data_IF_104299922411
#
_entry.id   IF_104299922411
#
_cell.length_a   1.000
_cell.length_b   1.000
_cell.length_c   1.000
_cell.angle_alpha   90.00
_cell.angle_beta   90.00
_cell.angle_gamma   90.00
#
_symmetry.space_group_name_H-M   'P 1'
#
loop_
_entity.id
_entity.type
_entity.pdbx_description
1 polymer ?
#
# COMPACT_ATOMS: atom_id res chain seq x y z
N UNK A 1 46.36 28.93 -2.06
CA UNK A 1 45.42 28.19 -0.89
C UNK A 1 45.58 26.70 -0.49
N UNK A 2 45.86 26.90 1.01
CA UNK A 2 46.13 25.91 2.04
C UNK A 2 45.38 24.94 1.75
N UNK A 3 46.23 23.52 1.98
CA UNK A 3 45.62 22.35 1.30
C UNK A 3 44.46 21.69 2.47
N UNK A 4 44.40 22.00 3.85
CA UNK A 4 43.29 21.89 5.03
C UNK A 4 42.15 23.13 4.26
N UNK A 5 42.13 23.88 3.99
CA UNK A 5 40.83 24.91 3.45
C UNK A 5 40.34 23.70 1.92
N UNK A 6 41.29 23.89 1.10
CA UNK A 6 40.76 22.79 0.00
C UNK A 6 39.64 21.52 0.59
N UNK A 7 40.64 20.93 1.43
CA UNK A 7 39.65 19.53 2.03
C UNK A 7 38.16 20.15 2.99
N UNK A 8 38.39 21.06 3.38
CA UNK A 8 37.48 21.59 3.92
C UNK A 8 36.36 22.01 2.97
N UNK A 9 36.46 22.58 2.07
CA UNK A 9 35.41 23.04 1.17
C UNK A 9 35.07 21.51 -0.19
N UNK A 10 35.85 21.19 -0.56
CA UNK A 10 35.34 19.40 -0.89
C UNK A 10 34.77 18.64 0.02
N UNK A 11 35.04 18.45 1.00
CA UNK A 11 34.23 17.79 2.03
C UNK A 11 32.41 18.26 1.80
N UNK A 12 32.74 19.88 2.76
CA UNK A 12 31.47 20.81 2.67
C UNK A 12 30.59 20.74 1.46
N UNK A 13 31.24 20.46 0.23
CA UNK A 13 30.44 20.31 -1.41
C UNK A 13 30.06 19.17 -1.45
N UNK A 14 30.82 18.03 -0.94
CA UNK A 14 30.13 16.69 -1.36
C UNK A 14 28.88 16.71 -0.02
N UNK A 15 29.35 16.87 1.23
CA UNK A 15 28.21 16.90 1.78
C UNK A 15 26.60 17.36 1.32
N UNK A 16 26.78 18.60 0.76
CA UNK A 16 25.58 19.39 0.44
C UNK A 16 25.13 18.80 -0.91
N UNK A 17 26.32 18.19 -2.11
CA UNK A 17 25.48 17.42 -2.92
C UNK A 17 24.68 15.90 -2.16
N UNK A 18 25.19 15.81 -1.22
CA UNK A 18 24.34 14.31 -0.33
C UNK A 18 23.47 14.49 0.16
N UNK A 19 23.01 15.96 0.45
CA UNK A 19 21.86 16.35 0.94
C UNK A 19 20.67 16.36 0.08
N UNK A 20 21.11 17.09 -1.06
CA UNK A 20 20.10 17.25 -2.45
C UNK A 20 19.82 16.10 -2.90
N UNK A 21 20.67 15.26 -3.28
CA UNK A 21 19.96 14.20 -3.64
C UNK A 21 19.53 12.85 -3.06
N UNK A 22 19.41 12.91 -2.19
CA UNK A 22 18.78 12.56 -0.65
C UNK A 22 17.26 12.48 -0.61
N UNK A 23 17.09 14.45 -0.51
CA UNK A 23 15.49 15.04 -1.10
C UNK A 23 14.95 14.66 -2.05
N UNK A 24 15.64 14.27 -2.95
CA UNK A 24 15.29 13.92 -4.49
C UNK A 24 14.40 12.73 -4.48
N UNK A 25 15.15 11.45 -3.68
CA UNK A 25 14.92 10.28 -3.84
C UNK A 25 13.79 10.03 -2.72
N UNK A 26 13.72 10.36 -1.51
CA UNK A 26 12.65 10.47 -0.43
C UNK A 26 11.10 11.10 -1.49
N UNK A 27 11.63 12.40 -2.24
CA UNK A 27 10.74 13.01 -2.65
C UNK A 27 9.74 12.63 -3.51
N UNK A 28 10.67 11.44 -4.60
CA UNK A 28 9.96 10.63 -5.48
C UNK A 28 9.42 9.63 -5.03
N UNK A 29 9.86 8.70 -3.50
CA UNK A 29 9.27 7.77 -3.22
C UNK A 29 8.11 8.29 -2.73
N UNK A 30 7.61 9.51 -2.61
CA UNK A 30 6.54 9.86 -1.58
C UNK A 30 5.12 10.72 -2.61
N UNK A 31 5.99 10.73 -3.96
CA UNK A 31 5.59 11.00 -5.19
C UNK A 31 4.41 9.59 -5.59
N UNK A 32 5.08 8.60 -5.66
CA UNK A 32 4.79 7.31 -6.12
C UNK A 32 3.89 6.69 -5.41
N UNK A 33 3.88 6.67 -4.29
CA UNK A 33 2.85 6.20 -2.82
C UNK A 33 1.95 6.95 -3.11
N UNK A 34 2.07 8.34 -3.29
CA UNK A 34 0.26 9.24 -3.52
C UNK A 34 -0.07 9.12 -4.55
N UNK A 35 0.32 8.80 -5.76
CA UNK A 35 0.13 8.41 -6.80
C UNK A 35 -0.88 7.03 -6.75
N UNK A 36 -0.35 5.62 -6.08
CA UNK A 36 -0.98 4.69 -5.43
C UNK A 36 -2.09 4.75 -4.77
N UNK A 37 -1.97 5.75 -3.97
CA UNK A 37 -3.43 5.84 -3.13
C UNK A 37 -4.40 7.00 -3.90
N UNK A 38 -3.84 7.84 -4.94
CA UNK A 38 -4.57 8.38 -5.92
C UNK A 38 -5.71 7.18 -6.97
N UNK A 39 -4.90 6.62 -7.43
CA UNK A 39 -5.13 5.48 -8.36
C UNK A 39 -5.69 4.71 -7.59
N UNK A 40 -5.72 3.90 -6.75
CA UNK A 40 -6.52 3.30 -5.87
C UNK A 40 -8.03 3.68 -5.59
N UNK A 41 -8.01 5.20 -4.69
CA UNK A 41 -9.29 5.56 -4.97
C UNK A 41 -10.01 5.81 -5.89
N UNK A 42 -9.83 6.43 -7.14
CA UNK A 42 -10.43 6.70 -8.15
C UNK A 42 -10.49 5.07 -8.86
N UNK A 43 -10.21 4.11 -8.84
CA UNK A 43 -10.35 2.93 -9.08
C UNK A 43 -11.63 2.40 -8.26
N UNK A 44 -12.02 2.28 -6.76
CA UNK A 44 -12.65 2.34 -5.70
C UNK A 44 -13.72 3.03 -6.15
N UNK A 45 -13.56 4.13 -6.03
CA UNK A 45 -14.83 5.60 -6.97
C UNK A 45 -15.88 4.83 -8.07
N UNK A 46 -14.72 4.72 -8.85
CA UNK A 46 -15.34 3.92 -10.29
C UNK A 46 -16.12 2.37 -9.82
N UNK A 47 -15.86 1.84 -9.05
CA UNK A 47 -16.41 0.19 -8.63
C UNK A 47 -17.79 0.77 -7.72
N UNK A 48 -17.69 1.83 -7.01
CA UNK A 48 -18.69 1.81 -5.64
C UNK A 48 -19.80 1.23 -5.99
N UNK A 49 -20.46 2.46 -7.74
CA UNK A 49 -21.83 2.18 -8.02
C UNK A 49 -22.38 0.75 -8.02
N UNK A 50 -21.80 -0.49 -8.75
CA UNK A 50 -22.13 -1.26 -8.70
C UNK A 50 -21.38 -2.54 -7.38
N UNK A 51 -20.92 -1.73 -6.51
CA UNK A 51 -20.78 -2.11 -5.06
C UNK A 51 -22.01 -2.61 -3.69
N UNK A 52 -22.22 -3.03 -3.50
CA UNK A 52 -23.13 -3.70 -2.29
C UNK A 52 -22.43 -3.02 -0.53
N UNK A 53 -23.48 -2.65 0.43
CA UNK A 53 -22.92 -2.76 1.44
C UNK A 53 -21.48 -3.58 1.98
N UNK A 54 -21.61 -4.63 1.75
CA UNK A 54 -20.63 -5.50 2.14
C UNK A 54 -19.85 -6.51 0.86
N UNK A 55 -19.18 -6.52 0.92
CA UNK A 55 -18.25 -7.68 -0.21
C UNK A 55 -17.15 -8.96 0.65
N UNK A 56 -17.69 -9.76 0.68
CA UNK A 56 -16.22 -10.60 0.82
C UNK A 56 -16.21 -10.26 2.85
N UNK A 57 -17.31 -10.00 3.41
CA UNK A 57 -17.58 -9.76 4.82
C UNK A 57 -16.80 -8.48 4.90
N UNK A 58 -16.06 -7.31 4.34
CA UNK A 58 -15.50 -6.29 4.35
C UNK A 58 -17.04 -5.23 4.18
N UNK A 59 -17.32 -4.34 5.02
CA UNK A 59 -17.63 -2.90 4.97
C UNK A 59 -17.28 -1.77 4.31
N UNK A 60 -17.85 -1.80 3.15
CA UNK A 60 -17.52 -1.22 1.92
C UNK A 60 -17.22 0.67 2.20
N UNK A 61 -18.23 1.05 3.16
CA UNK A 61 -17.83 2.25 3.79
C UNK A 61 -16.65 2.17 4.93
N UNK A 62 -16.31 1.43 5.45
CA UNK A 62 -15.14 1.48 6.62
C UNK A 62 -14.20 1.26 5.37
N UNK A 63 -13.92 0.46 4.26
CA UNK A 63 -13.13 0.21 3.44
C UNK A 63 -12.98 1.67 2.86
N UNK A 64 -13.94 2.17 2.08
CA UNK A 64 -13.89 3.65 1.52
C UNK A 64 -13.13 4.72 2.46
N UNK A 65 -13.74 5.05 3.74
CA UNK A 65 -13.08 5.86 4.30
C UNK A 65 -11.36 5.56 5.01
N UNK A 66 -10.95 4.44 5.09
CA UNK A 66 -9.78 3.94 5.98
C UNK A 66 -8.82 4.12 4.27
N UNK A 67 -8.99 4.19 2.87
CA UNK A 67 -8.69 4.53 1.67
C UNK A 67 -9.09 5.79 1.65
N UNK A 68 -9.76 6.66 2.14
CA UNK A 68 -9.76 8.20 1.75
C UNK A 68 -9.02 9.27 2.80
N UNK A 69 -9.40 8.68 4.16
CA UNK A 69 -9.27 9.73 5.67
C UNK A 69 -8.21 9.41 5.94
N UNK A 70 -7.64 8.01 6.08
CA UNK A 70 -6.16 7.47 6.85
C UNK A 70 -6.34 7.85 8.51
N UNK A 71 -7.94 7.98 8.43
CA UNK A 71 -8.51 7.95 10.14
C UNK A 71 -9.80 7.77 9.99
N UNK A 72 -10.57 6.36 10.43
CA UNK A 72 -11.63 6.10 10.34
C UNK A 72 -12.36 5.13 11.98
N UNK A 73 -13.46 5.11 11.72
CA UNK A 73 -14.03 4.21 12.78
C UNK A 73 -13.99 2.68 12.21
N UNK A 74 -13.56 1.86 12.69
CA UNK A 74 -12.89 0.13 12.29
C UNK A 74 -14.58 0.09 13.16
N UNK A 75 -15.65 -0.88 12.35
CA UNK A 75 -16.18 -1.83 12.50
C UNK A 75 -15.77 -2.94 13.18
N UNK A 76 -14.70 -3.49 12.42
CA UNK A 76 -14.01 -4.77 12.64
C UNK A 76 -13.19 -4.55 13.81
N UNK A 77 -12.44 -3.33 14.40
CA UNK A 77 -11.33 -3.23 15.18
C UNK A 77 -12.12 -2.72 16.50
N UNK A 78 -13.54 -1.81 16.40
CA UNK A 78 -14.28 -1.97 17.73
C UNK A 78 -13.83 -0.45 18.04
N UNK A 79 -12.81 0.47 17.22
CA UNK A 79 -13.09 1.76 17.44
C UNK A 79 -12.18 2.82 16.10
N UNK A 80 -11.69 3.79 16.60
CA UNK A 80 -10.80 4.79 15.85
C UNK A 80 -9.88 4.09 15.41
N UNK A 81 -9.06 3.62 13.99
CA UNK A 81 -8.20 3.46 13.53
C UNK A 81 -7.01 4.20 12.25
N UNK A 82 -5.83 4.80 12.78
CA UNK A 82 -5.30 5.95 11.81
C UNK A 82 -4.37 5.15 11.36
N UNK A 83 -4.32 5.31 10.02
CA UNK A 83 -3.37 4.53 8.76
C UNK A 83 -1.99 5.11 9.00
N UNK A 84 -0.41 4.79 9.14
CA UNK A 84 0.54 5.50 9.15
C UNK A 84 1.30 4.69 8.21
N UNK A 85 2.41 5.37 7.21
CA UNK A 85 3.09 4.35 6.15
C UNK A 85 4.73 4.62 6.80
N UNK A 86 5.39 3.47 6.62
CA UNK A 86 6.75 3.76 7.20
C UNK A 86 7.46 3.28 6.20
N UNK A 87 8.33 3.59 5.85
CA UNK A 87 9.85 2.78 4.72
C UNK A 87 10.35 1.76 5.56
N UNK A 88 10.12 0.27 5.04
CA UNK A 88 10.89 -0.86 5.39
C UNK A 88 12.35 -1.21 4.92
N UNK A 89 13.00 -1.64 5.23
CA UNK A 89 13.95 -2.29 4.95
C UNK A 89 14.27 -3.79 4.39
N UNK A 90 15.13 -3.96 2.95
CA UNK A 90 14.82 -4.77 2.52
C UNK A 90 14.71 -6.41 3.11
N UNK A 91 14.77 -6.56 3.97
CA UNK A 91 14.79 -7.60 5.06
C UNK A 91 13.49 -8.06 5.89
N UNK A 92 13.52 -9.48 6.80
CA UNK A 92 12.05 -9.63 6.86
C UNK A 92 10.92 -10.13 5.65
N UNK A 93 9.73 -9.50 6.61
CA UNK A 93 8.61 -9.79 5.42
C UNK A 93 8.97 -8.85 3.90
N UNK A 94 9.63 -7.58 4.10
CA UNK A 94 10.15 -6.55 2.60
C UNK A 94 11.16 -7.73 1.49
N UNK A 95 11.55 -8.40 2.15
CA UNK A 95 12.30 -9.78 1.15
C UNK A 95 11.23 -10.25 0.55
N UNK A 96 9.87 -10.56 0.76
CA UNK A 96 9.14 -11.25 -0.12
C UNK A 96 8.19 -10.27 -0.49
N UNK A 97 7.49 -8.83 -0.11
CA UNK A 97 6.57 -8.20 -0.18
C UNK A 97 6.91 -7.09 -0.99
N UNK A 98 6.19 -6.29 -1.48
CA UNK A 98 5.85 -5.00 -1.55
C UNK A 98 5.29 -3.92 -0.91
N UNK A 99 4.62 -4.35 -0.19
CA UNK A 99 3.93 -4.00 0.96
C UNK A 99 3.32 -4.47 2.14
N UNK A 100 3.02 -4.32 3.93
CA UNK A 100 2.33 -4.79 3.85
C UNK A 100 2.05 -4.51 5.34
N UNK A 101 0.73 -4.46 5.64
CA UNK A 101 0.09 -3.58 7.10
C UNK A 101 0.57 -4.57 8.37
N UNK A 102 0.80 -3.85 9.42
CA UNK A 102 1.24 -4.47 11.08
C UNK A 102 -0.04 -4.09 11.54
N UNK A 103 -0.64 -5.62 11.88
CA UNK A 103 -1.92 -5.47 12.55
C UNK A 103 -2.21 -7.03 13.44
N UNK A 104 -2.78 -6.74 14.80
CA UNK A 104 -3.67 -5.51 14.81
C UNK A 104 -3.46 -4.66 15.47
N UNK A 105 -4.23 -3.42 15.35
CA UNK A 105 -3.71 -1.81 15.69
C UNK A 105 -2.92 -1.69 16.82
N UNK A 106 -2.06 -1.18 16.78
CA UNK A 106 -1.41 -0.88 18.27
C UNK A 106 -1.54 0.65 18.35
N UNK A 107 -2.60 0.39 19.61
CA UNK A 107 -3.17 1.63 20.29
C UNK A 107 -3.72 2.65 18.92
N UNK A 108 -5.02 1.74 18.75
CA UNK A 108 -5.57 2.41 17.22
C UNK A 108 -4.62 2.70 16.05
N UNK A 109 -3.69 2.42 16.02
CA UNK A 109 -2.95 2.71 15.04
C UNK A 109 -2.28 1.28 14.17
N UNK A 110 -2.50 1.57 12.58
CA UNK A 110 -2.18 0.10 11.83
C UNK A 110 -1.14 0.82 10.45
N UNK A 111 -0.03 0.82 10.64
CA UNK A 111 1.21 1.01 10.10
C UNK A 111 1.02 0.00 8.91
N UNK A 112 1.06 0.67 7.38
CA UNK A 112 1.74 0.05 6.31
C UNK A 112 2.60 0.23 6.21
N UNK A 113 3.90 -0.90 6.39
CA UNK A 113 4.94 -0.74 5.68
C UNK A 113 5.14 -1.20 4.26
N UNK A 114 6.23 -0.03 3.74
CA UNK A 114 6.34 0.35 2.40
C UNK A 114 7.73 -0.40 1.88
N UNK A 115 7.95 -1.71 1.39
CA UNK A 115 9.15 -2.45 0.97
C UNK A 115 9.84 -1.54 -0.30
N UNK A 116 11.59 -2.10 -0.61
CA UNK A 116 11.80 -1.68 -1.53
C UNK A 116 10.90 -2.22 -2.94
N UNK A 117 10.29 -3.18 -2.95
CA UNK A 117 10.12 -3.75 -4.39
C UNK A 117 8.65 -2.87 -4.82
N UNK A 118 8.03 -1.74 -3.50
CA UNK A 118 7.01 -1.13 -4.20
C UNK A 118 7.33 -0.51 -4.98
N UNK A 119 8.86 0.16 -4.78
CA UNK A 119 9.03 1.33 -5.51
C UNK A 119 9.53 1.34 -7.18
N UNK A 120 10.08 -0.02 -7.88
CA UNK A 120 9.89 -0.55 -8.85
C UNK A 120 9.35 0.52 -9.68
N UNK A 121 10.31 0.84 -10.67
CA UNK A 121 9.85 0.97 -11.92
C UNK A 121 8.92 0.74 -12.51
N UNK A 122 7.53 1.18 -12.91
CA UNK A 122 6.55 0.92 -14.05
C UNK A 122 6.09 -0.72 -13.74
N UNK A 123 5.93 -0.68 -12.33
CA UNK A 123 4.74 -1.57 -11.45
C UNK A 123 4.02 -0.97 -11.26
N UNK A 124 2.92 0.13 -11.50
CA UNK A 124 2.16 1.26 -11.83
C UNK A 124 0.59 0.70 -10.98
N UNK A 125 0.20 -0.72 -12.04
CA UNK A 125 -0.81 -1.45 -11.66
C UNK A 125 -0.46 -2.21 -10.26
N UNK A 126 0.35 -2.86 -10.35
CA UNK A 126 0.57 -3.49 -8.87
C UNK A 126 0.61 -3.13 -8.00
N UNK A 127 1.02 -1.69 -7.84
CA UNK A 127 1.16 -0.85 -6.45
C UNK A 127 -0.24 -0.73 -6.28
N UNK A 128 -1.29 -0.23 -7.22
CA UNK A 128 -2.49 0.72 -6.81
C UNK A 128 -2.94 -1.15 -6.28
N UNK A 129 -3.00 -2.44 -6.91
CA UNK A 129 -3.75 -3.33 -6.43
C UNK A 129 -3.08 -3.53 -4.87
N UNK A 130 -1.66 -3.77 -5.00
CA UNK A 130 -1.29 -3.72 -3.98
C UNK A 130 -1.41 -2.86 -2.62
N UNK A 131 -1.88 -1.34 -2.96
CA UNK A 131 -2.71 -0.53 -1.82
C UNK A 131 -4.31 -0.59 -1.79
N UNK A 132 -4.48 -1.02 -2.75
CA UNK A 132 -6.26 -2.10 -2.56
C UNK A 132 -6.27 -3.06 -1.91
N UNK A 133 -5.14 -3.98 -1.82
CA UNK A 133 -5.35 -5.63 -1.19
C UNK A 133 -5.03 -5.34 0.29
N UNK A 134 -3.79 -4.27 0.75
CA UNK A 134 -3.52 -3.55 2.27
C UNK A 134 -4.79 -3.23 2.62
N UNK A 135 -5.36 -2.29 2.14
CA UNK A 135 -6.57 -1.52 2.76
C UNK A 135 -7.33 -2.74 3.52
N UNK A 136 -7.95 -3.55 2.39
CA UNK A 136 -8.37 -5.07 2.82
C UNK A 136 -8.32 -5.27 4.64
N UNK A 137 -6.47 -5.59 4.51
CA UNK A 137 -6.21 -6.00 6.12
C UNK A 137 -6.17 -5.01 6.76
N UNK A 138 -6.44 -3.64 6.55
CA UNK A 138 -6.50 -2.42 7.41
C UNK A 138 -7.96 -2.57 7.98
N UNK A 139 -8.94 -3.07 7.33
CA UNK A 139 -10.60 -2.73 7.43
C UNK A 139 -10.78 -4.39 8.51
N UNK A 140 -10.82 -4.59 7.75
CA UNK A 140 -11.07 -6.56 7.84
C UNK A 140 -10.14 -7.55 8.31
N UNK A 141 -8.74 -7.82 8.39
CA UNK A 141 -7.91 -8.60 9.19
C UNK A 141 -7.17 -9.36 7.74
N UNK A 142 -6.38 -10.21 8.80
CA UNK A 142 -5.22 -10.84 7.90
C UNK A 142 -5.53 -11.84 6.94
N UNK A 143 -7.04 -12.23 6.55
CA UNK A 143 -7.54 -13.19 5.55
C UNK A 143 -6.77 -12.71 3.92
N UNK A 144 -5.92 -12.99 3.65
CA UNK A 144 -4.99 -12.70 1.86
C UNK A 144 -6.03 -13.05 0.86
N UNK A 145 -6.61 -14.37 1.14
CA UNK A 145 -7.85 -14.43 0.01
C UNK A 145 -8.79 -13.90 -0.21
N UNK A 146 -9.18 -13.25 1.07
CA UNK A 146 -10.54 -12.29 1.37
C UNK A 146 -9.84 -10.65 0.55
N UNK A 147 -8.87 -10.93 1.16
CA UNK A 147 -8.02 -9.12 0.68
C UNK A 147 -7.78 -9.33 -1.13
N UNK A 148 -7.28 -10.21 -1.96
CA UNK A 148 -6.90 -10.48 -2.95
C UNK A 148 -8.32 -10.33 -3.90
N UNK A 149 -9.38 -10.96 -3.14
CA UNK A 149 -10.36 -11.10 -3.74
C UNK A 149 -11.40 -9.64 -3.75
N UNK A 150 -11.21 -8.79 -2.97
CA UNK A 150 -11.73 -7.64 -2.86
C UNK A 150 -11.19 -6.73 -3.71
N UNK A 151 -10.07 -7.00 -3.74
CA UNK A 151 -8.56 -6.24 -4.74
C UNK A 151 -9.36 -5.98 -6.10
N UNK A 152 -9.12 -7.50 -6.56
CA UNK A 152 -9.38 -7.93 -8.04
C UNK A 152 -11.27 -7.23 -8.36
N UNK A 153 -11.93 -8.02 -7.81
CA UNK A 153 -13.48 -7.49 -8.26
C UNK A 153 -13.49 -5.90 -7.72
N UNK A 154 -12.63 -4.88 -6.92
CA UNK A 154 -12.86 -3.72 -7.16
C UNK A 154 -12.32 -3.41 -8.65
N UNK A 155 -11.36 -3.39 -8.92
CA UNK A 155 -10.47 -3.49 -10.43
C UNK A 155 -11.10 -4.49 -11.54
N UNK A 156 -11.88 -4.64 -11.58
CA UNK A 156 -12.81 -5.64 -12.75
C UNK A 156 -14.21 -4.71 -12.61
N UNK A 157 -14.71 -4.08 -11.90
CA UNK A 157 -16.19 -3.69 -11.43
C UNK A 157 -15.56 -2.33 -12.27
N UNK A 158 -14.06 -1.64 -11.99
CA UNK A 158 -13.91 -0.07 -12.41
C UNK A 158 -13.30 -0.23 -13.70
N UNK A 159 -12.86 -1.30 -14.22
CA UNK A 159 -12.36 -1.17 -15.83
C UNK A 159 -12.73 -2.37 -16.98
N UNK A 160 -13.70 -3.46 -16.10
CA UNK A 160 -13.79 -4.57 -16.49
C UNK A 160 -12.33 -5.45 -16.90
N UNK A 161 -11.49 -5.26 -16.36
CA UNK A 161 -10.58 -5.95 -15.94
C UNK A 161 -9.93 -5.63 -14.70
N UNK A 162 -8.91 -6.87 -14.04
CA UNK A 162 -8.06 -6.92 -12.99
C UNK A 162 -6.47 -7.29 -12.97
N UNK A 163 -6.01 -6.96 -12.53
CA UNK A 163 -4.39 -7.19 -12.62
C UNK A 163 -4.38 -8.78 -12.31
N UNK A 164 -2.98 -9.82 -13.45
CA UNK A 164 -3.61 -10.99 -13.05
C UNK A 164 -2.35 -11.57 -11.91
N UNK A 165 -3.13 -12.19 -10.79
CA UNK A 165 -2.73 -12.69 -9.47
C UNK A 165 -2.74 -13.68 -9.32
N UNK A 166 -2.86 -14.83 -10.68
CA UNK A 166 -2.98 -16.49 -10.40
C UNK A 166 -1.59 -17.08 -9.40
N UNK A 167 -0.68 -16.58 -9.53
CA UNK A 167 0.65 -16.78 -8.75
C UNK A 167 0.65 -16.71 -7.24
N UNK A 168 0.02 -15.37 -6.90
CA UNK A 168 -0.27 -15.27 -5.59
C UNK A 168 -1.17 -16.07 -5.09
N UNK A 169 -2.32 -15.71 -5.84
CA UNK A 169 -3.81 -16.86 -5.48
C UNK A 169 -3.29 -18.22 -5.29
N UNK A 170 -2.66 -18.89 -6.34
CA UNK A 170 -2.36 -20.28 -5.92
C UNK A 170 -1.64 -20.34 -4.65
N UNK A 171 -0.42 -19.42 -4.30
CA UNK A 171 1.06 -19.28 -3.27
C UNK A 171 0.15 -19.22 -1.98
N UNK A 172 -0.59 -18.19 -2.00
CA UNK A 172 -1.88 -17.97 -0.27
C UNK A 172 -2.75 -19.17 -1.06
N UNK A 173 -3.02 -20.11 -1.20
CA UNK A 173 -3.48 -21.35 -0.91
C UNK A 173 -4.92 -21.28 -0.94
N UNK A 174 -5.51 -20.08 -2.20
CA UNK A 174 -7.02 -19.58 -2.33
C UNK A 174 -7.61 -20.35 -3.64
N UNK A 175 -7.17 -21.43 -4.24
CA UNK A 175 -8.01 -22.12 -5.14
C UNK A 175 -9.28 -22.97 -5.01
N UNK A 176 -8.92 -23.74 -3.19
CA UNK A 176 -10.12 -23.85 -2.61
C UNK A 176 -10.64 -23.68 -1.45
N UNK A 177 -10.60 -22.32 -1.46
CA UNK A 177 -11.27 -21.22 -0.80
C UNK A 177 -12.54 -20.80 -0.77
N UNK A 178 -13.40 -19.90 0.27
CA UNK A 178 -14.67 -19.45 0.07
C UNK A 178 -14.64 -18.00 -0.94
N UNK A 179 -13.13 -17.93 -1.27
CA UNK A 179 -13.59 -16.84 -2.21
C UNK A 179 -12.51 -16.96 -3.18
N UNK A 180 -13.23 -16.21 -4.41
CA UNK A 180 -13.28 -16.44 -5.89
C UNK A 180 -12.83 -15.03 -6.37
N UNK A 181 -11.89 -15.26 -7.22
CA UNK A 181 -11.34 -14.00 -8.53
C UNK A 181 -12.34 -13.86 -9.67
N UNK A 182 -12.76 -12.48 -9.71
CA UNK A 182 -13.87 -12.40 -10.78
C UNK A 182 -13.74 -12.85 -12.27
#
# INVERSE_FOLDING_TARGET
>A
MEPARMKRLLAALSLAVALLLSGKAMAQQQAMLDEAFRAAQKTFERALPGMGETQFGVDIDDYGNALLAKRFTSSHWKGAVTLKTEMGDGKGSCSRFAAFVRIPPNQGVVTLVLCPQFFTKGADALRELTILHEMVHVVAGPDECRAMALAALIQQRATGKFTPVDGYWTASGCEGGRFKLP
#
